data_IF_112223194754
#
_entry.id   IF_112223194754
#
_cell.length_a   1.000
_cell.length_b   1.000
_cell.length_c   1.000
_cell.angle_alpha   90.00
_cell.angle_beta   90.00
_cell.angle_gamma   90.00
#
_symmetry.space_group_name_H-M   'P 1'
#
loop_
_entity.id
_entity.type
_entity.pdbx_description
1 polymer ?
#
# COMPACT_ATOMS: atom_id res chain seq x y z
N UNK A 1 6.49 -6.17 20.61
CA UNK A 1 5.85 -5.58 19.85
C UNK A 1 7.44 -4.60 19.50
N UNK A 2 7.48 -4.07 18.42
CA UNK A 2 8.66 -3.38 18.08
C UNK A 2 8.11 -1.72 19.19
N UNK A 3 9.24 -0.89 19.66
CA UNK A 3 9.18 -0.25 19.93
C UNK A 3 8.77 1.32 19.10
N UNK A 4 10.06 1.23 17.94
CA UNK A 4 9.51 2.61 16.86
C UNK A 4 9.52 1.23 15.07
N UNK A 5 7.98 2.34 14.86
CA UNK A 5 8.07 2.14 13.47
C UNK A 5 8.12 2.94 12.51
N UNK A 6 9.22 3.30 11.40
CA UNK A 6 9.23 4.19 10.45
C UNK A 6 7.99 3.31 9.39
N UNK A 7 7.03 4.32 8.90
CA UNK A 7 5.74 4.03 8.09
C UNK A 7 6.23 5.32 6.83
N UNK A 8 6.26 4.61 5.54
CA UNK A 8 6.38 5.23 4.38
C UNK A 8 5.12 5.44 3.93
N UNK A 9 4.39 6.60 3.14
CA UNK A 9 3.31 6.62 2.74
C UNK A 9 2.38 7.19 4.07
N UNK A 10 3.06 7.71 4.90
CA UNK A 10 1.96 7.68 6.48
C UNK A 10 0.89 8.48 6.29
N UNK A 11 0.82 9.41 5.24
CA UNK A 11 -0.24 10.52 5.09
C UNK A 11 -1.43 10.28 3.90
N UNK A 12 -1.03 9.16 3.98
CA UNK A 12 -1.81 8.26 2.50
C UNK A 12 -3.23 7.91 3.35
N UNK A 13 -4.11 6.94 2.72
CA UNK A 13 -5.04 6.38 3.16
C UNK A 13 -4.91 5.38 4.29
N UNK A 14 -4.24 4.55 3.73
CA UNK A 14 -3.68 2.74 4.40
C UNK A 14 -2.73 3.22 5.53
N UNK A 15 -1.59 3.84 5.20
CA UNK A 15 -0.89 4.45 5.88
C UNK A 15 -1.14 5.41 7.36
N UNK A 16 -2.20 6.22 7.41
CA UNK A 16 -2.62 6.68 8.09
C UNK A 16 -3.33 5.96 9.16
N UNK A 17 -4.15 5.28 8.99
CA UNK A 17 -5.37 4.37 9.69
C UNK A 17 -4.11 3.38 10.13
N UNK A 18 -2.93 2.65 9.93
CA UNK A 18 -1.77 2.03 10.05
C UNK A 18 -1.30 2.80 11.58
N UNK A 19 -0.83 3.86 11.52
CA UNK A 19 -0.48 4.96 12.05
C UNK A 19 -1.29 4.54 13.60
N UNK A 20 -2.73 5.23 13.31
CA UNK A 20 -3.49 5.43 14.39
C UNK A 20 -3.36 4.20 15.01
N UNK A 21 -3.73 3.10 14.35
CA UNK A 21 -3.50 1.44 15.09
C UNK A 21 -2.62 0.79 16.04
N UNK A 22 -1.39 1.96 15.53
CA UNK A 22 -0.20 1.16 16.03
C UNK A 22 0.56 2.02 17.34
N UNK A 23 -0.05 3.49 16.91
CA UNK A 23 -0.22 4.62 17.99
C UNK A 23 -1.01 4.36 19.72
N UNK A 24 -2.07 3.59 19.17
CA UNK A 24 -3.12 3.00 20.22
C UNK A 24 -2.35 1.46 20.65
N UNK A 25 -2.16 1.04 19.70
CA UNK A 25 -1.42 0.06 20.52
C UNK A 25 0.42 0.26 21.20
N UNK A 26 0.38 1.92 21.33
CA UNK A 26 1.83 1.44 22.34
C UNK A 26 2.73 1.73 21.60
N UNK A 27 2.94 1.90 20.48
CA UNK A 27 4.14 1.89 19.72
C UNK A 27 4.65 3.52 18.96
N UNK A 28 5.72 3.93 19.18
CA UNK A 28 5.93 5.22 18.66
C UNK A 28 6.00 5.07 16.77
N UNK A 29 5.49 6.03 16.35
CA UNK A 29 5.31 5.74 14.69
C UNK A 29 6.56 7.31 14.23
N UNK A 30 6.91 7.47 13.18
CA UNK A 30 7.57 8.11 12.46
C UNK A 30 6.65 7.67 11.18
N UNK A 31 6.37 8.77 10.28
CA UNK A 31 5.80 8.92 9.30
C UNK A 31 6.65 9.32 8.41
N UNK A 32 6.65 9.11 6.88
CA UNK A 32 7.48 9.89 6.04
C UNK A 32 6.31 9.71 4.85
N UNK A 33 6.18 11.41 4.06
CA UNK A 33 5.32 11.57 2.95
C UNK A 33 5.53 12.77 2.55
N UNK A 34 5.41 12.58 1.28
CA UNK A 34 5.55 13.59 0.45
C UNK A 34 4.31 14.54 0.09
N UNK A 35 3.30 14.20 0.24
CA UNK A 35 1.59 14.80 0.01
C UNK A 35 1.37 14.92 -1.18
N UNK A 36 2.22 14.08 -1.94
CA UNK A 36 1.82 13.86 -3.67
C UNK A 36 0.61 13.42 -4.19
N UNK A 37 -0.05 12.70 -2.81
CA UNK A 37 -1.24 12.06 -3.16
C UNK A 37 -1.80 11.55 -1.76
N UNK A 38 -1.15 11.85 -0.53
CA UNK A 38 -1.49 12.21 0.77
C UNK A 38 -1.93 13.24 1.45
N UNK A 39 -2.81 13.16 2.51
CA UNK A 39 -3.08 14.49 2.86
C UNK A 39 -2.72 14.78 4.35
N UNK A 40 -2.19 16.04 4.10
CA UNK A 40 -2.09 16.67 5.49
C UNK A 40 -2.99 16.80 7.07
N UNK A 41 -4.67 16.82 6.33
CA UNK A 41 -5.29 16.59 7.51
C UNK A 41 -5.27 14.84 7.91
N UNK A 42 -4.77 14.11 7.37
CA UNK A 42 -4.58 12.75 7.58
C UNK A 42 -3.58 12.74 8.96
N UNK A 43 -2.23 13.67 8.70
CA UNK A 43 -1.10 13.48 9.77
C UNK A 43 -1.94 14.74 10.86
N UNK A 44 -2.42 15.66 10.92
CA UNK A 44 -3.08 15.78 11.87
C UNK A 44 -3.66 15.51 12.49
N UNK A 45 -4.56 14.47 12.61
CA UNK A 45 -5.15 13.64 12.98
C UNK A 45 -4.36 13.17 14.00
N UNK A 46 -3.14 12.63 13.57
CA UNK A 46 -2.39 12.22 14.73
C UNK A 46 -1.50 12.60 15.41
N UNK A 47 -1.43 13.61 15.35
CA UNK A 47 -0.57 14.63 16.80
C UNK A 47 -1.47 14.68 18.07
N UNK A 48 -2.32 14.43 17.99
CA UNK A 48 -2.75 14.46 19.14
C UNK A 48 -2.21 12.99 19.94
N UNK A 49 -1.29 12.14 19.04
CA UNK A 49 -0.66 10.93 20.09
C UNK A 49 0.69 11.74 20.13
N UNK A 50 1.58 11.48 21.62
CA UNK A 50 2.64 12.25 22.17
C UNK A 50 3.79 11.56 21.31
N UNK A 51 3.21 9.97 20.65
CA UNK A 51 4.64 9.15 20.06
C UNK A 51 4.47 9.27 18.65
N UNK A 52 3.54 10.00 18.21
CA UNK A 52 3.89 10.20 16.91
C UNK A 52 4.87 11.36 15.86
N UNK A 53 5.43 11.12 15.04
CA UNK A 53 5.93 12.08 14.45
C UNK A 53 6.06 11.88 12.88
N UNK A 54 5.60 12.98 12.19
CA UNK A 54 5.70 13.30 10.34
C UNK A 54 6.77 14.03 9.98
N UNK A 55 7.48 13.81 9.24
CA UNK A 55 8.43 14.05 7.98
C UNK A 55 7.85 14.52 6.71
N UNK A 56 7.83 15.52 6.03
CA UNK A 56 7.32 15.73 5.11
C UNK A 56 8.37 15.91 4.11
N UNK A 57 8.68 14.88 3.21
CA UNK A 57 10.04 14.56 2.35
C UNK A 57 9.64 13.20 1.50
N UNK A 58 10.59 13.48 0.23
CA UNK A 58 10.62 12.31 -0.44
C UNK A 58 11.03 11.21 0.00
N UNK A 59 10.84 9.51 -0.16
CA UNK A 59 10.98 8.93 0.12
C UNK A 59 12.86 8.39 -0.66
N UNK A 60 12.97 9.21 -1.60
CA UNK A 60 14.10 9.14 -2.62
C UNK A 60 15.21 9.95 -1.83
N UNK A 61 14.88 10.85 -0.68
CA UNK A 61 15.90 11.50 -0.21
C UNK A 61 17.05 10.82 0.56
N UNK A 62 17.77 10.19 0.38
CA UNK A 62 18.63 8.92 0.43
C UNK A 62 19.27 9.45 2.05
N UNK A 63 18.97 10.46 2.62
CA UNK A 63 19.82 11.30 3.80
C UNK A 63 18.83 11.10 4.88
N UNK A 64 17.58 12.04 4.78
CA UNK A 64 16.21 11.59 5.11
C UNK A 64 15.73 10.32 5.90
N UNK A 65 15.92 9.43 4.85
CA UNK A 65 15.44 8.11 4.57
C UNK A 65 16.30 7.38 5.79
N UNK A 66 18.00 7.70 5.28
CA UNK A 66 18.78 6.64 6.28
C UNK A 66 18.90 7.35 7.55
N UNK A 67 18.65 8.56 7.67
CA UNK A 67 18.59 9.17 9.47
C UNK A 67 17.47 8.20 10.28
N UNK A 68 16.12 8.27 8.98
CA UNK A 68 14.37 7.77 9.67
C UNK A 68 14.54 6.08 10.18
N UNK A 69 15.37 5.49 9.21
CA UNK A 69 15.35 4.18 8.80
C UNK A 69 16.55 3.87 10.47
N UNK A 70 17.44 4.18 10.53
CA UNK A 70 18.29 4.10 11.94
C UNK A 70 17.94 4.14 13.16
N UNK A 71 16.56 5.43 13.39
CA UNK A 71 15.90 5.59 14.53
C UNK A 71 14.97 4.37 15.18
N UNK A 72 14.70 3.31 13.71
CA UNK A 72 13.33 2.67 13.44
C UNK A 72 14.06 0.55 14.18
N UNK A 73 12.92 0.55 14.29
CA UNK A 73 12.77 -1.08 14.34
C UNK A 73 12.79 -1.67 13.32
N UNK A 74 11.17 -1.57 13.26
CA UNK A 74 10.58 -1.71 11.73
C UNK A 74 10.16 -0.69 11.06
N UNK A 75 10.60 -0.90 9.47
CA UNK A 75 9.94 -0.13 7.80
C UNK A 75 8.78 -1.06 7.67
N UNK A 76 7.76 -0.01 7.60
CA UNK A 76 6.51 -0.24 6.79
C UNK A 76 6.75 0.54 5.83
N UNK A 77 6.67 -0.71 4.43
CA UNK A 77 6.92 0.81 3.30
C UNK A 77 5.77 0.57 2.63
N UNK A 78 4.66 1.72 2.45
CA UNK A 78 3.25 1.87 1.99
C UNK A 78 3.49 2.80 0.88
N UNK A 79 4.52 3.74 0.89
CA UNK A 79 4.53 4.93 -0.37
C UNK A 79 4.35 3.91 -2.01
N UNK A 80 3.51 4.77 -2.34
CA UNK A 80 3.89 4.63 -4.02
C UNK A 80 3.06 5.20 -4.38
N UNK A 81 3.01 5.34 -5.83
CA UNK A 81 2.26 6.20 -6.52
C UNK A 81 1.39 5.69 -6.91
N UNK A 82 0.08 5.32 -7.02
CA UNK A 82 -1.17 4.45 -6.99
C UNK A 82 -2.26 5.20 -7.63
N UNK A 83 -2.94 4.37 -8.56
CA UNK A 83 -4.45 4.58 -9.13
C UNK A 83 -4.34 5.18 -10.40
N UNK A 84 -5.62 4.47 -10.93
CA UNK A 84 -5.17 3.83 -12.79
C UNK A 84 -5.29 5.17 -13.18
N UNK A 85 -5.92 6.39 -13.06
CA UNK A 85 -5.41 7.89 -13.90
C UNK A 85 -4.26 8.24 -13.48
N UNK A 86 -3.15 8.45 -12.32
CA UNK A 86 -1.89 8.31 -12.28
C UNK A 86 -1.04 7.83 -12.98
N UNK A 87 -1.55 6.40 -12.97
CA UNK A 87 -0.44 5.50 -13.95
C UNK A 87 -0.65 5.70 -15.37
N UNK A 88 -1.75 6.16 -15.78
CA UNK A 88 -2.13 6.03 -17.49
C UNK A 88 -1.78 7.84 -17.50
N UNK A 89 -1.72 8.88 -16.99
CA UNK A 89 -1.41 10.28 -16.80
C UNK A 89 0.06 10.43 -16.74
N UNK A 90 0.86 9.72 -16.36
CA UNK A 90 2.21 10.27 -15.50
C UNK A 90 3.25 8.88 -15.27
N UNK A 91 2.87 7.78 -16.61
CA UNK A 91 3.99 6.61 -16.60
C UNK A 91 4.58 6.43 -15.90
N UNK A 92 5.83 7.61 -16.27
CA UNK A 92 6.99 7.56 -16.07
C UNK A 92 7.50 8.07 -14.29
N UNK A 93 6.51 8.82 -14.27
CA UNK A 93 6.87 9.53 -12.54
C UNK A 93 6.25 8.01 -11.55
N UNK A 94 5.43 7.43 -12.03
CA UNK A 94 5.02 6.37 -11.54
C UNK A 94 6.39 5.10 -11.16
N UNK A 95 6.60 5.21 -12.44
CA UNK A 95 7.64 3.56 -12.42
C UNK A 95 8.82 4.35 -11.34
N UNK A 96 9.67 5.59 -11.80
CA UNK A 96 10.28 6.05 -10.66
C UNK A 96 9.99 6.10 -9.26
N UNK A 97 9.11 6.74 -9.06
CA UNK A 97 8.73 6.51 -7.81
C UNK A 97 8.28 5.72 -6.69
N UNK A 98 7.97 4.58 -7.73
CA UNK A 98 8.19 3.11 -7.00
C UNK A 98 9.42 2.21 -7.13
N UNK A 99 9.69 2.07 -8.25
CA UNK A 99 10.99 1.45 -7.94
C UNK A 99 11.88 1.61 -7.31
N UNK A 100 12.47 2.96 -7.48
CA UNK A 100 13.69 3.45 -7.28
C UNK A 100 13.20 4.14 -5.26
N UNK A 101 12.34 4.38 -5.18
CA UNK A 101 11.60 4.12 -3.98
C UNK A 101 11.70 3.15 -2.66
N UNK A 102 11.04 2.04 -3.21
CA UNK A 102 11.09 0.69 -2.65
C UNK A 102 12.74 0.54 -2.76
N UNK A 103 14.54 0.28 -4.01
CA UNK A 103 15.14 0.66 -3.57
C UNK A 103 16.06 1.26 -2.34
N UNK A 104 15.49 2.87 -2.74
CA UNK A 104 16.07 3.18 -1.48
C UNK A 104 15.89 2.74 -0.09
N UNK A 105 14.51 2.65 0.21
CA UNK A 105 13.88 1.72 1.17
C UNK A 105 14.90 0.68 2.10
N UNK A 106 14.82 -0.45 0.64
CA UNK A 106 15.56 -1.59 0.72
C UNK A 106 16.96 -1.16 1.53
N UNK A 107 17.39 -0.43 0.76
CA UNK A 107 18.88 0.06 0.84
C UNK A 107 19.35 0.53 2.22
N UNK A 108 18.70 1.36 2.75
CA UNK A 108 18.33 2.19 4.08
C UNK A 108 18.33 1.16 5.36
N UNK A 109 16.99 0.05 5.13
CA UNK A 109 16.87 -0.87 6.04
C UNK A 109 18.02 -2.01 5.83
N UNK A 110 18.87 -2.72 4.61
CA UNK A 110 19.74 -3.43 4.69
C UNK A 110 20.92 -2.68 5.55
N UNK A 111 21.26 -1.51 5.37
CA UNK A 111 21.96 -0.64 6.60
C UNK A 111 22.16 -1.07 7.91
N UNK A 112 21.09 -1.13 8.34
CA UNK A 112 20.38 -1.30 9.65
C UNK A 112 20.01 -2.27 10.18
N UNK A 113 20.34 -3.33 8.65
CA UNK A 113 19.59 -4.28 9.43
C UNK A 113 18.23 -4.48 9.99
N UNK A 114 17.19 -3.31 9.78
CA UNK A 114 15.82 -3.25 9.93
C UNK A 114 14.75 -4.15 8.88
N UNK A 115 13.94 -4.60 9.77
CA UNK A 115 13.11 -5.46 9.06
C UNK A 115 11.88 -4.57 8.50
N UNK A 116 11.81 -5.57 7.36
CA UNK A 116 10.93 -4.58 5.99
C UNK A 116 9.42 -5.09 6.23
N UNK A 117 7.83 -4.41 6.17
CA UNK A 117 7.40 -5.04 5.30
C UNK A 117 6.84 -4.18 4.24
N UNK A 118 6.50 -4.87 2.80
CA UNK A 118 6.88 -4.29 1.92
C UNK A 118 5.18 -4.37 1.13
N UNK A 119 4.49 -3.44 0.91
CA UNK A 119 3.15 -3.24 0.34
C UNK A 119 3.11 -3.69 -0.99
N UNK A 120 2.87 -4.65 -1.40
CA UNK A 120 2.75 -5.00 -3.13
C UNK A 120 0.85 -5.21 -3.11
N UNK A 121 -0.03 -5.19 -4.46
CA UNK A 121 -1.34 -5.32 -4.83
C UNK A 121 -1.51 -6.75 -5.30
N UNK A 122 -2.78 -6.80 -5.10
CA UNK A 122 -3.17 -7.68 -6.25
C UNK A 122 -3.67 -7.95 -7.34
N UNK A 123 -3.00 -6.29 -8.13
CA UNK A 123 -2.41 -5.96 -9.24
C UNK A 123 -1.47 -6.92 -9.94
N UNK A 124 -0.75 -7.16 -9.26
CA UNK A 124 0.31 -8.26 -9.89
C UNK A 124 -0.34 -9.38 -10.30
N UNK A 125 -1.18 -10.27 -10.25
CA UNK A 125 -1.66 -10.95 -10.90
C UNK A 125 -2.59 -10.70 -12.54
N UNK A 126 -2.32 -9.60 -12.73
CA UNK A 126 -2.99 -9.07 -13.92
C UNK A 126 -3.86 -10.21 -14.66
N UNK A 127 -3.39 -10.49 -15.60
CA UNK A 127 -4.81 -11.37 -16.26
C UNK A 127 -5.49 -13.16 -16.41
N UNK A 128 -4.26 -12.94 -14.92
CA UNK A 128 -4.62 -15.06 -14.30
C UNK A 128 -6.09 -14.89 -13.88
N UNK A 129 -6.95 -16.15 -14.54
CA UNK A 129 -8.29 -15.95 -14.47
C UNK A 129 -8.31 -17.51 -13.63
N UNK A 130 -7.44 -17.59 -12.74
CA UNK A 130 -7.58 -19.20 -11.83
C UNK A 130 -8.63 -18.17 -10.72
N UNK A 131 -9.29 -18.41 -9.99
CA UNK A 131 -9.74 -17.92 -8.91
C UNK A 131 -9.96 -19.09 -7.92
N UNK A 132 -9.44 -18.88 -6.51
CA UNK A 132 -8.88 -17.63 -6.25
C UNK A 132 -7.67 -17.65 -6.01
N UNK A 133 -7.14 -16.35 -6.14
CA UNK A 133 -5.79 -16.11 -6.04
C UNK A 133 -4.59 -16.60 -5.00
N UNK A 134 -3.63 -17.47 -5.26
CA UNK A 134 -2.76 -17.86 -4.57
C UNK A 134 -1.39 -17.35 -4.56
N UNK A 135 -0.16 -16.93 -3.37
CA UNK A 135 0.30 -16.22 -3.60
C UNK A 135 1.51 -16.70 -4.81
N UNK A 136 1.34 -18.17 -4.74
CA UNK A 136 2.28 -18.91 -5.92
C UNK A 136 1.56 -19.00 -7.33
N UNK A 137 0.64 -18.39 -7.14
CA UNK A 137 0.13 -18.24 -8.87
C UNK A 137 0.78 -16.98 -9.68
N UNK A 138 1.37 -17.83 -10.88
CA UNK A 138 1.66 -16.82 -11.90
C UNK A 138 1.22 -15.96 -13.04
N UNK A 139 1.98 -15.16 -13.05
CA UNK A 139 1.67 -13.55 -12.81
C UNK A 139 1.39 -13.16 -14.44
N UNK A 140 0.53 -12.71 -14.82
CA UNK A 140 0.49 -12.78 -16.33
C UNK A 140 -0.13 -11.06 -16.64
N UNK A 141 0.81 -10.49 -16.93
CA UNK A 141 0.51 -8.96 -17.24
C UNK A 141 0.06 -8.44 -18.99
N UNK A 142 -0.04 -7.24 -19.28
CA UNK A 142 -0.49 -7.11 -20.36
C UNK A 142 0.68 -6.70 -21.33
N UNK A 143 0.95 -6.17 -22.26
CA UNK A 143 1.84 -5.47 -23.07
C UNK A 143 2.05 -4.23 -22.87
N UNK A 144 3.21 -4.15 -22.75
CA UNK A 144 4.47 -2.93 -22.19
C UNK A 144 3.97 -1.65 -23.17
N UNK A 145 2.91 -1.51 -24.15
CA UNK A 145 2.30 -0.62 -25.10
C UNK A 145 1.14 0.23 -24.27
N UNK A 146 0.77 -0.48 -23.30
CA UNK A 146 -0.75 -0.01 -22.52
C UNK A 146 -0.20 -0.20 -21.01
N UNK A 147 -0.17 0.93 -20.73
CA UNK A 147 0.66 2.11 -19.56
C UNK A 147 -0.12 1.77 -18.28
N UNK A 148 -1.24 1.25 -18.29
CA UNK A 148 -1.80 0.68 -16.89
C UNK A 148 -1.29 -0.62 -16.35
N UNK A 149 -0.16 -1.51 -17.34
CA UNK A 149 0.81 -2.50 -16.58
C UNK A 149 1.53 -1.91 -16.33
N UNK A 150 1.67 -0.89 -16.23
CA UNK A 150 3.09 -0.33 -15.69
C UNK A 150 3.72 -0.50 -13.85
N UNK A 151 1.96 -0.10 -13.48
CA UNK A 151 1.78 -0.38 -11.89
C UNK A 151 2.23 -1.50 -11.52
N UNK A 152 1.44 -2.45 -11.82
CA UNK A 152 1.79 -3.94 -11.51
C UNK A 152 2.66 -4.14 -11.57
N UNK A 153 3.91 -4.44 -12.67
CA UNK A 153 4.65 -4.28 -13.59
C UNK A 153 5.94 -3.55 -12.19
N UNK A 154 5.75 -2.48 -11.43
CA UNK A 154 6.51 -2.02 -11.20
C UNK A 154 6.71 -3.09 -9.75
N UNK A 155 5.56 -3.10 -9.10
CA UNK A 155 4.71 -3.44 -7.57
C UNK A 155 5.68 -4.96 -8.30
N UNK A 156 5.54 -5.99 -8.80
CA UNK A 156 6.08 -6.90 -9.13
C UNK A 156 7.81 -6.66 -9.11
N UNK A 157 8.50 -6.02 -9.65
CA UNK A 157 9.40 -5.88 -9.43
C UNK A 157 10.27 -5.40 -8.07
N UNK A 158 9.48 -4.75 -7.30
CA UNK A 158 9.98 -4.50 -6.27
C UNK A 158 9.65 -5.68 -5.01
N UNK A 159 8.38 -6.75 -5.43
CA UNK A 159 8.92 -8.04 -5.09
C UNK A 159 10.07 -8.56 -5.17
N UNK A 160 10.12 -9.19 -6.07
CA UNK A 160 11.69 -9.31 -6.54
C UNK A 160 12.77 -8.62 -5.78
N UNK A 161 12.96 -7.41 -6.15
CA UNK A 161 14.10 -7.11 -5.38
C UNK A 161 13.82 -7.10 -3.81
N UNK A 162 13.06 -7.24 -3.53
CA UNK A 162 12.62 -7.51 -2.00
C UNK A 162 13.60 -8.95 -1.65
N UNK A 163 13.07 -9.78 -2.39
CA UNK A 163 12.82 -11.62 -2.30
C UNK A 163 14.63 -11.20 -2.36
N UNK A 164 15.09 -10.45 -3.41
CA UNK A 164 16.86 -10.23 -3.46
C UNK A 164 17.66 -10.06 -2.45
N UNK A 165 17.01 -9.13 -1.73
CA UNK A 165 17.44 -9.23 -0.84
C UNK A 165 17.74 -9.94 0.49
N UNK A 166 16.07 -10.26 0.79
CA UNK A 166 16.10 -11.32 2.05
C UNK A 166 16.76 -12.47 1.78
N UNK A 167 17.23 -13.17 -0.01
CA UNK A 167 17.87 -14.31 0.29
C UNK A 167 19.86 -14.16 0.24
N UNK A 168 20.02 -13.06 -0.65
CA UNK A 168 21.50 -12.91 -0.69
C UNK A 168 21.89 -11.82 0.33
N UNK A 169 21.28 -11.02 0.85
CA UNK A 169 21.53 -9.73 2.26
C UNK A 169 21.44 -10.35 3.47
N UNK A 170 20.31 -11.31 3.58
CA UNK A 170 19.58 -11.41 4.78
C UNK A 170 18.66 -10.86 5.52
N UNK A 171 18.38 -9.63 4.55
CA UNK A 171 17.19 -8.72 4.99
C UNK A 171 15.79 -9.18 5.91
N UNK A 172 15.30 -9.52 6.66
CA UNK A 172 14.28 -9.74 7.11
C UNK A 172 12.90 -9.04 6.56
N UNK A 173 12.48 -9.62 5.24
CA UNK A 173 11.45 -8.87 4.70
C UNK A 173 10.41 -10.09 4.95
N UNK A 174 8.92 -9.07 4.86
CA UNK A 174 7.86 -9.73 4.49
C UNK A 174 6.77 -8.77 3.67
N UNK A 175 6.47 -9.73 2.57
CA UNK A 175 5.83 -9.21 1.49
C UNK A 175 4.24 -9.24 1.35
N UNK A 176 3.30 -8.11 1.23
CA UNK A 176 1.74 -8.31 1.70
C UNK A 176 1.14 -7.42 0.18
N UNK A 177 0.54 -8.64 -0.15
CA UNK A 177 -0.05 -8.20 -1.42
C UNK A 177 -1.70 -7.75 -0.98
N UNK A 178 -2.35 -6.12 -0.81
CA UNK A 178 -3.34 -5.88 -0.64
C UNK A 178 -4.12 -5.81 -1.65
N UNK A 179 -5.79 -6.62 -1.56
CA UNK A 179 -6.56 -6.52 -2.25
C UNK A 179 -8.00 -5.37 -1.80
N UNK A 180 -8.27 -4.29 -2.70
CA UNK A 180 -9.35 -3.74 -3.25
C UNK A 180 -9.93 -3.02 -1.62
N UNK A 181 -8.94 -2.93 -0.95
CA UNK A 181 -9.08 -1.77 0.32
C UNK A 181 -9.83 -0.74 0.32
N UNK A 182 -11.03 -1.11 1.44
CA UNK A 182 -11.99 0.68 0.99
C UNK A 182 -12.47 0.39 2.65
N UNK A 183 -12.83 2.02 2.20
CA UNK A 183 -12.86 2.46 4.27
C UNK A 183 -12.78 4.26 3.95
N UNK A 184 -12.64 4.70 5.70
CA UNK A 184 -12.43 6.46 6.11
C UNK A 184 -11.20 6.51 4.99
N UNK A 185 -11.62 8.10 5.09
CA UNK A 185 -9.96 8.57 4.46
C UNK A 185 -9.76 8.03 3.08
N UNK A 186 -10.40 7.53 2.23
CA UNK A 186 -10.11 6.82 0.80
C UNK A 186 -10.34 7.98 -0.31
N UNK A 187 -10.00 8.35 -1.02
CA UNK A 187 -9.98 9.73 -2.21
C UNK A 187 -10.48 9.20 -3.14
N UNK A 188 -11.44 8.99 -3.80
CA UNK A 188 -12.31 8.96 -4.96
C UNK A 188 -11.30 9.79 -6.72
N UNK A 189 -10.46 10.39 -6.26
CA UNK A 189 -9.82 11.25 -7.12
C UNK A 189 -9.13 10.35 -8.12
N UNK A 190 -8.38 9.45 -7.75
CA UNK A 190 -7.69 7.91 -8.82
C UNK A 190 -8.47 6.83 -9.46
N UNK A 191 -9.80 7.24 -9.18
CA UNK A 191 -10.84 6.39 -10.02
C UNK A 191 -11.44 5.21 -9.31
N UNK A 192 -11.03 4.91 -8.32
CA UNK A 192 -12.05 3.84 -7.13
C UNK A 192 -13.34 3.96 -7.24
N UNK A 193 -14.09 2.56 -7.58
CA UNK A 193 -15.21 2.78 -7.55
C UNK A 193 -15.71 2.96 -6.14
N UNK A 194 -15.63 2.94 -4.79
CA UNK A 194 -16.81 2.77 -3.62
C UNK A 194 -16.80 4.41 -3.43
N UNK A 195 -15.45 5.12 -3.14
CA UNK A 195 -15.37 6.39 -2.96
C UNK A 195 -15.99 7.24 -3.89
N UNK A 196 -15.65 6.90 -5.23
CA UNK A 196 -16.63 7.55 -6.13
C UNK A 196 -18.34 7.37 -6.03
N UNK A 197 -18.96 6.29 -5.79
CA UNK A 197 -20.29 5.75 -5.59
C UNK A 197 -20.96 7.28 -3.78
N UNK A 198 -20.07 6.59 -2.99
CA UNK A 198 -19.91 7.53 -2.03
C UNK A 198 -20.32 8.89 -2.30
N UNK A 199 -19.02 9.49 -3.19
CA UNK A 199 -18.79 11.21 -3.29
C UNK A 199 -20.04 11.20 -4.49
N UNK A 200 -20.74 10.43 -4.97
CA UNK A 200 -22.21 10.60 -5.94
C UNK A 200 -23.23 11.23 -5.06
N UNK A 201 -23.26 9.79 -4.45
CA UNK A 201 -24.75 9.67 -3.56
C UNK A 201 -24.36 10.75 -2.30
N UNK A 202 -23.99 11.74 -1.92
CA UNK A 202 -23.96 12.15 -0.83
C UNK A 202 -23.80 13.56 -1.62
N UNK A 203 -23.92 13.35 -2.99
CA UNK A 203 -24.38 15.19 -3.54
C UNK A 203 -25.51 14.81 -3.96
N UNK A 204 -26.15 13.82 -4.10
CA UNK A 204 -27.49 13.30 -5.29
C UNK A 204 -27.47 13.13 -6.54
N UNK A 205 -26.31 12.87 -6.84
CA UNK A 205 -26.07 12.90 -8.02
C UNK A 205 -26.11 11.54 -8.27
N UNK A 206 -26.41 10.92 -9.44
CA UNK A 206 -26.50 9.51 -10.10
C UNK A 206 -25.16 8.89 -10.18
N UNK A 207 -25.05 7.41 -9.57
CA UNK A 207 -24.19 6.38 -9.86
C UNK A 207 -24.04 6.35 -11.23
N UNK A 208 -22.41 6.35 -11.68
CA UNK A 208 -22.04 5.69 -12.93
C UNK A 208 -21.44 4.72 -13.12
N UNK A 209 -22.44 3.53 -12.86
CA UNK A 209 -22.10 1.97 -13.50
C UNK A 209 -21.40 1.91 -15.01
N UNK A 210 -20.54 1.54 -14.82
CA UNK A 210 -19.48 1.42 -16.35
C UNK A 210 -19.86 -0.16 -16.91
N UNK A 211 -20.58 -0.11 -18.50
CA UNK A 211 -20.27 -1.51 -18.43
C UNK A 211 -22.40 -2.00 -17.87
N UNK A 212 -22.64 -3.61 -18.28
CA UNK A 212 -23.67 -3.74 -17.47
C UNK A 212 -23.32 -3.83 -16.14
N UNK A 213 -22.13 -3.37 -15.27
CA UNK A 213 -22.64 -3.79 -13.95
C UNK A 213 -22.08 -5.11 -13.27
N UNK A 214 -21.92 -5.96 -14.01
CA UNK A 214 -21.91 -7.62 -13.86
C UNK A 214 -20.55 -8.10 -13.49
N UNK A 215 -19.25 -6.85 -13.58
CA UNK A 215 -17.97 -7.24 -13.28
C UNK A 215 -17.79 -6.79 -11.41
N UNK A 216 -17.23 -7.88 -11.02
CA UNK A 216 -17.45 -8.00 -9.18
C UNK A 216 -15.91 -7.67 -8.75
N UNK A 217 -15.84 -7.26 -7.22
CA UNK A 217 -14.70 -7.37 -6.68
C UNK A 217 -15.01 -7.70 -4.97
N UNK A 218 -14.18 -8.18 -4.33
CA UNK A 218 -13.79 -8.36 -2.46
C UNK A 218 -13.39 -7.35 -2.37
N UNK A 219 -14.24 -6.23 -1.35
CA UNK A 219 -13.70 -5.44 -0.73
C UNK A 219 -13.40 -5.62 0.71
N UNK A 220 -11.92 -5.42 1.54
CA UNK A 220 -11.59 -5.42 2.54
C UNK A 220 -11.46 -4.08 2.73
N UNK A 221 -11.95 -4.05 4.27
CA UNK A 221 -11.98 -2.88 5.19
C UNK A 221 -10.84 -2.68 5.52
N UNK A 222 -10.34 -1.26 5.61
CA UNK A 222 -8.78 -0.59 6.16
C UNK A 222 -8.52 -1.31 7.18
N UNK A 223 -9.61 -1.43 7.87
CA UNK A 223 -9.43 -1.83 9.97
C UNK A 223 -8.86 -3.14 9.77
N UNK A 224 -9.31 -3.52 8.81
CA UNK A 224 -8.57 -5.47 8.49
C UNK A 224 -7.90 -5.41 7.80
N UNK A 225 -7.74 -4.54 6.98
CA UNK A 225 -6.11 -4.73 6.38
C UNK A 225 -5.04 -4.29 7.31
N UNK A 226 -5.43 -2.91 8.16
CA UNK A 226 -4.06 -2.72 9.30
C UNK A 226 -4.29 -3.27 10.08
N UNK A 227 -5.25 -3.90 11.06
CA UNK A 227 -4.90 -5.57 11.45
C UNK A 227 -3.75 -6.69 10.96
N UNK A 228 -4.24 -7.15 9.85
CA UNK A 228 -3.69 -8.36 9.56
C UNK A 228 -1.93 -7.31 8.95
N UNK A 229 -1.79 -6.27 8.59
CA UNK A 229 -0.33 -6.18 8.93
C UNK A 229 0.25 -5.76 9.95
N UNK A 230 -0.29 -5.25 11.07
CA UNK A 230 0.13 -5.67 12.19
C UNK A 230 0.23 -6.60 12.87
N UNK A 231 -0.53 -7.61 12.58
CA UNK A 231 -0.43 -9.31 12.57
C UNK A 231 1.30 -9.56 12.16
N UNK A 232 1.10 -9.85 11.02
CA UNK A 232 2.30 -9.86 10.18
C UNK A 232 3.84 -9.41 10.79
N UNK A 233 3.64 -8.16 11.36
CA UNK A 233 4.66 -7.57 11.74
C UNK A 233 5.04 -8.34 13.05
N UNK A 234 4.43 -9.01 13.69
CA UNK A 234 4.39 -9.36 15.08
C UNK A 234 4.89 -11.06 14.72
N UNK A 235 4.75 -11.05 13.73
CA UNK A 235 4.93 -12.86 13.37
C UNK A 235 6.24 -13.10 12.59
N UNK A 236 7.14 -14.14 13.05
CA UNK A 236 8.46 -13.88 12.33
C UNK A 236 8.24 -15.28 11.97
N UNK A 237 7.51 -16.15 11.25
CA UNK A 237 7.42 -17.11 10.69
C UNK A 237 6.92 -16.03 9.03
N UNK A 238 6.32 -14.90 8.99
CA UNK A 238 5.99 -14.25 8.07
C UNK A 238 7.30 -13.55 7.36
N UNK A 239 8.08 -14.01 8.00
CA UNK A 239 9.59 -13.21 7.37
C UNK A 239 10.10 -14.29 6.04
N UNK A 240 10.19 -13.83 4.99
CA UNK A 240 10.42 -14.73 3.88
C UNK A 240 9.37 -14.77 2.91
N UNK A 241 8.30 -14.36 3.26
CA UNK A 241 6.70 -15.12 2.47
C UNK A 241 6.19 -13.66 1.99
N UNK A 242 5.70 -14.16 1.57
CA UNK A 242 4.80 -12.95 0.46
C UNK A 242 3.21 -13.47 0.95
N UNK A 243 2.01 -12.50 1.34
CA UNK A 243 0.92 -12.63 1.79
C UNK A 243 0.10 -11.86 1.29
N UNK A 244 -1.33 -12.99 0.78
CA UNK A 244 -2.46 -11.98 0.28
C UNK A 244 -3.18 -11.63 1.60
N UNK A 245 -3.86 -10.00 1.68
CA UNK A 245 -4.52 -9.57 2.45
C UNK A 245 -5.91 -8.88 1.75
N UNK A 246 -7.02 -9.76 2.01
CA UNK A 246 -8.33 -9.53 1.25
C UNK A 246 -9.41 -9.71 2.14
N UNK A 247 -10.34 -10.13 1.25
CA UNK A 247 -11.73 -10.37 1.68
C UNK A 247 -12.40 -11.35 0.44
N UNK A 248 -13.16 -12.41 0.52
CA UNK A 248 -13.56 -13.50 -0.61
C UNK A 248 -14.92 -13.02 -0.08
N UNK A 249 -15.74 -12.19 0.44
CA UNK A 249 -17.03 -11.70 -0.12
C UNK A 249 -17.08 -10.54 -1.60
N UNK A 250 -17.76 -11.73 -2.35
CA UNK A 250 -17.59 -11.40 -4.05
C UNK A 250 -19.03 -10.31 -3.90
N UNK A 251 -18.49 -9.13 -4.22
CA UNK A 251 -20.21 -7.87 -5.02
C UNK A 251 -19.78 -7.63 -6.24
N UNK A 252 -21.03 -7.48 -6.65
CA UNK A 252 -20.54 -7.41 -8.43
C UNK A 252 -20.92 -5.29 -8.06
N UNK A 253 -20.70 -5.08 -9.16
CA UNK A 253 -20.52 -3.34 -9.44
C UNK A 253 -22.20 -3.07 -9.41
N UNK A 254 -23.16 -3.53 -10.16
CA UNK A 254 -24.21 -3.45 -9.71
C UNK A 254 -24.80 -3.15 -8.51
N UNK A 255 -24.96 -4.58 -7.53
CA UNK A 255 -24.90 -4.49 -6.54
C UNK A 255 -24.84 -3.91 -5.25
N UNK A 256 -23.10 -3.67 -5.40
CA UNK A 256 -22.76 -2.24 -4.87
C UNK A 256 -23.41 -0.72 -4.97
N UNK A 257 -24.34 -0.45 -6.22
CA UNK A 257 -24.60 0.76 -6.79
C UNK A 257 -25.98 0.72 -5.96
N UNK A 258 -26.95 -0.30 -5.90
CA UNK A 258 -27.85 -0.54 -4.88
C UNK A 258 -28.01 -0.60 -3.36
N UNK A 259 -26.88 -0.95 -2.83
CA UNK A 259 -26.56 -0.77 -1.04
C UNK A 259 -26.40 0.65 -0.56
#
# INVERSE_FOLDING_TARGET
MPDHILITGGAGFIGSHLAERLLKAGCRVTSIDDLSTGLQSNLELLQAYPEFRSVIEDIRDEATLDRLTSEADVVIHLAAAVGVALVVERPLATLQINIHGTESVLKAAHRYQRRVLLASTSEVYGKNTKLPFSEDDDRTLGPTTIARWGYAASKELDEFLAMAYFYEAKLPVTIFRLFNTVGPRQQGRYGMVLPRFVGWALRGEPLQVYGDGGQSRCFCNVSDATAAIQRLMQTPAAIGEVINIGNDERVTILELAER
#
